data_IF_440664381500
#
_entry.id   IF_440664381500
#
_cell.length_a   1.000
_cell.length_b   1.000
_cell.length_c   1.000
_cell.angle_alpha   90.00
_cell.angle_beta   90.00
_cell.angle_gamma   90.00
#
_symmetry.space_group_name_H-M   'P 1'
#
loop_
_entity.id
_entity.type
_entity.pdbx_description
1 polymer ?
#
# COMPACT_ATOMS: atom_id res chain seq x y z
N UNK A 1 -4.09 -12.72 -12.38
CA UNK A 1 -3.45 -13.06 -11.30
C UNK A 1 -2.02 -12.47 -10.96
N UNK A 2 -1.50 -12.10 -9.51
CA UNK A 2 -0.51 -11.71 -8.83
C UNK A 2 0.16 -12.56 -8.74
N UNK A 3 1.57 -12.34 -8.68
CA UNK A 3 2.78 -12.80 -8.28
C UNK A 3 3.01 -12.39 -7.62
N UNK A 4 3.42 -12.99 -6.17
CA UNK A 4 4.34 -12.28 -4.93
C UNK A 4 5.38 -11.17 -5.36
N UNK A 5 5.24 -10.53 -4.89
CA UNK A 5 7.12 -9.33 -5.49
C UNK A 5 6.76 -9.05 -6.28
N UNK A 6 5.49 -9.06 -7.21
CA UNK A 6 5.69 -8.06 -8.68
C UNK A 6 4.25 -7.74 -9.13
N UNK A 7 3.76 -7.18 -7.71
CA UNK A 7 2.35 -6.71 -8.20
C UNK A 7 2.63 -5.01 -8.55
N UNK A 8 2.00 -5.10 -9.83
CA UNK A 8 1.96 -3.45 -10.50
C UNK A 8 1.37 -2.12 -10.02
N UNK A 9 2.07 -1.04 -9.97
CA UNK A 9 0.65 0.10 -9.35
C UNK A 9 -0.46 0.28 -9.79
N UNK A 10 -0.71 0.04 -11.27
CA UNK A 10 -2.31 -0.02 -11.79
C UNK A 10 -3.01 -1.29 -11.14
N UNK A 11 -2.32 -2.62 -10.76
CA UNK A 11 -2.94 -3.50 -10.58
C UNK A 11 -3.15 -3.69 -8.98
N UNK A 12 -2.37 -2.66 -7.94
CA UNK A 12 -2.85 -2.27 -6.97
C UNK A 12 -3.79 -1.09 -7.08
N UNK A 13 -3.58 0.19 -7.74
CA UNK A 13 -4.98 0.81 -7.61
C UNK A 13 -6.36 -0.03 -7.78
N UNK A 14 -6.41 -0.91 -8.98
CA UNK A 14 -7.43 -1.72 -8.97
C UNK A 14 -8.16 -2.29 -7.68
N UNK A 15 -7.02 -2.68 -6.90
CA UNK A 15 -7.77 -3.43 -5.67
C UNK A 15 -7.87 -2.73 -4.79
N UNK A 16 -7.63 -1.67 -5.08
CA UNK A 16 -8.00 -0.04 -3.98
C UNK A 16 -9.46 0.08 -3.90
N UNK A 17 -9.72 0.31 -5.53
CA UNK A 17 -10.82 0.15 -6.37
C UNK A 17 -12.37 -0.89 -5.85
N UNK A 18 -11.80 -2.07 -5.18
CA UNK A 18 -12.16 -3.70 -5.20
C UNK A 18 -11.99 -4.23 -6.08
N UNK A 19 -11.24 -4.29 -6.90
CA UNK A 19 -10.81 -5.64 -7.64
C UNK A 19 -9.97 -6.50 -7.36
N UNK A 20 -10.45 -8.19 -7.34
CA UNK A 20 -10.30 -9.22 -6.49
C UNK A 20 -8.57 -8.99 -7.03
N UNK A 21 -8.10 -9.65 -5.91
CA UNK A 21 -6.15 -10.43 -5.73
C UNK A 21 -6.85 -11.45 -5.90
N UNK A 22 -5.69 -12.34 -6.59
CA UNK A 22 -5.59 -13.59 -6.38
C UNK A 22 -4.03 -14.64 -6.98
N UNK A 23 -3.64 -15.39 -5.87
CA UNK A 23 -2.35 -15.69 -5.90
C UNK A 23 -2.18 -16.31 -7.08
N UNK A 24 -1.00 -16.71 -7.95
CA UNK A 24 -0.87 -18.17 -8.74
C UNK A 24 -0.95 -19.07 -8.21
N UNK A 25 -0.93 -20.44 -9.25
CA UNK A 25 -1.01 -21.83 -8.42
C UNK A 25 0.48 -22.05 -7.89
N UNK A 26 0.64 -22.66 -6.84
CA UNK A 26 2.21 -23.20 -6.41
C UNK A 26 2.53 -21.85 -5.31
N UNK A 27 1.96 -21.15 -5.13
CA UNK A 27 1.87 -19.98 -4.21
C UNK A 27 2.55 -20.35 -2.77
N UNK A 28 1.64 -21.55 -2.30
CA UNK A 28 2.00 -22.36 -1.24
C UNK A 28 3.43 -22.48 -0.46
N UNK A 29 3.96 -23.59 -2.04
CA UNK A 29 5.08 -23.76 -1.59
C UNK A 29 6.39 -23.20 -1.01
N UNK A 30 6.67 -21.75 -1.33
CA UNK A 30 7.61 -21.50 -0.86
C UNK A 30 7.10 -21.03 0.98
N UNK A 31 6.04 -21.09 1.14
CA UNK A 31 4.78 -20.31 2.28
C UNK A 31 5.52 -21.57 3.62
N UNK A 32 5.04 -23.01 2.74
CA UNK A 32 5.28 -24.24 3.77
C UNK A 32 6.45 -24.20 4.05
N UNK A 33 7.45 -24.27 3.14
CA UNK A 33 8.83 -24.43 3.48
C UNK A 33 9.33 -23.79 4.25
N UNK A 34 9.00 -22.12 4.45
CA UNK A 34 9.45 -21.50 5.21
C UNK A 34 8.70 -22.06 6.71
N UNK A 35 7.50 -22.31 6.76
CA UNK A 35 7.21 -22.68 8.04
C UNK A 35 7.94 -24.31 8.69
N UNK A 36 7.96 -25.16 7.70
CA UNK A 36 9.09 -26.12 7.63
C UNK A 36 10.36 -25.45 8.75
N UNK A 37 10.85 -24.58 7.54
CA UNK A 37 12.13 -24.00 8.25
C UNK A 37 12.20 -23.64 9.61
N UNK A 38 11.32 -22.87 9.63
CA UNK A 38 11.16 -22.60 11.27
C UNK A 38 10.92 -23.75 12.29
N UNK A 39 9.90 -24.50 12.35
CA UNK A 39 9.74 -26.00 13.02
C UNK A 39 10.80 -26.47 13.33
N UNK A 40 12.23 -26.61 11.82
CA UNK A 40 12.98 -27.21 12.28
C UNK A 40 14.19 -26.45 13.28
N UNK A 41 14.30 -25.21 13.28
CA UNK A 41 15.35 -24.73 14.17
C UNK A 41 14.45 -24.65 15.55
N UNK A 42 13.01 -24.54 15.85
CA UNK A 42 12.50 -24.61 16.87
C UNK A 42 12.63 -25.71 17.66
N UNK A 43 12.95 -26.91 16.88
CA UNK A 43 13.61 -27.96 17.30
C UNK A 43 14.63 -28.42 17.76
N UNK A 44 16.13 -27.53 17.21
CA UNK A 44 17.10 -27.57 17.57
C UNK A 44 17.26 -26.69 18.68
N UNK A 45 16.32 -26.27 19.14
CA UNK A 45 16.78 -25.43 20.69
C UNK A 45 17.03 -23.78 20.31
N UNK A 46 17.29 -23.10 19.33
CA UNK A 46 17.43 -22.07 19.21
C UNK A 46 16.76 -21.04 19.86
N UNK A 47 17.45 -19.98 20.12
CA UNK A 47 16.69 -18.99 20.94
C UNK A 47 16.29 -17.96 19.69
N UNK A 48 14.96 -17.70 18.96
CA UNK A 48 14.33 -17.03 17.77
C UNK A 48 13.86 -15.54 18.55
N UNK A 49 13.97 -14.64 18.09
CA UNK A 49 13.23 -13.41 18.53
C UNK A 49 11.82 -13.31 18.30
N UNK A 50 11.12 -13.30 19.43
CA UNK A 50 9.44 -12.91 18.92
C UNK A 50 8.58 -14.70 18.61
N UNK A 51 9.65 -15.70 18.32
CA UNK A 51 9.03 -16.92 18.00
C UNK A 51 9.05 -17.50 19.59
N UNK A 52 10.08 -17.64 19.97
CA UNK A 52 10.42 -18.35 21.63
C UNK A 52 11.13 -17.45 22.56
N UNK A 53 11.28 -16.78 22.22
CA UNK A 53 11.58 -15.39 22.97
C UNK A 53 10.52 -14.32 23.06
N UNK A 54 10.43 -13.41 24.44
CA UNK A 54 10.01 -12.14 24.42
C UNK A 54 10.31 -10.98 23.34
N UNK A 55 9.36 -9.72 23.25
CA UNK A 55 9.30 -8.76 22.50
C UNK A 55 10.21 -7.34 22.82
N UNK A 56 10.88 -6.62 22.29
CA UNK A 56 11.59 -5.75 22.84
C UNK A 56 12.49 -5.79 23.75
N UNK A 57 12.07 -5.03 24.76
CA UNK A 57 13.03 -4.95 26.26
C UNK A 57 12.83 -6.53 26.78
N UNK A 58 12.07 -7.35 26.14
CA UNK A 58 11.72 -8.84 26.66
C UNK A 58 12.37 -9.78 25.81
N UNK A 59 13.25 -9.06 24.86
CA UNK A 59 13.97 -10.08 23.89
C UNK A 59 14.32 -11.42 24.35
N UNK A 60 15.78 -10.99 25.61
CA UNK A 60 16.04 -12.04 26.31
C UNK A 60 15.72 -13.23 26.96
N UNK A 61 14.02 -13.03 26.72
CA UNK A 61 13.55 -13.96 28.12
C UNK A 61 12.93 -15.45 27.32
N UNK A 62 13.53 -16.12 27.67
CA UNK A 62 12.96 -17.68 26.70
C UNK A 62 11.86 -17.87 26.67
N UNK A 63 10.74 -18.32 26.30
CA UNK A 63 9.56 -19.27 26.43
C UNK A 63 8.86 -20.13 26.17
N UNK A 64 8.54 -21.44 26.80
CA UNK A 64 8.33 -22.24 27.17
C UNK A 64 6.87 -22.77 25.79
N UNK A 65 7.28 -23.58 25.09
CA UNK A 65 6.40 -23.89 23.87
C UNK A 65 5.15 -24.38 24.41
N UNK A 66 4.56 -24.72 24.96
CA UNK A 66 3.32 -24.52 25.52
C UNK A 66 2.26 -23.25 25.45
N UNK A 67 3.26 -22.19 25.93
CA UNK A 67 2.96 -20.41 25.87
C UNK A 67 3.58 -19.68 24.84
N UNK A 68 3.53 -20.70 23.24
CA UNK A 68 3.68 -19.64 22.10
C UNK A 68 2.74 -19.35 21.92
N UNK A 69 1.55 -20.05 21.51
CA UNK A 69 0.08 -19.71 21.08
C UNK A 69 -0.69 -17.91 21.85
N UNK A 70 -0.51 -18.63 23.47
CA UNK A 70 -0.67 -17.18 24.47
C UNK A 70 -0.06 -16.51 24.08
N UNK A 71 1.36 -16.25 23.76
CA UNK A 71 2.27 -15.14 23.42
C UNK A 71 1.82 -14.26 22.48
N UNK A 72 1.69 -14.71 21.01
CA UNK A 72 1.29 -14.39 20.01
C UNK A 72 -0.23 -13.17 19.99
N UNK A 73 -1.10 -14.31 21.17
CA UNK A 73 -2.12 -13.69 21.05
C UNK A 73 -2.11 -12.35 22.14
N UNK A 74 -1.36 -12.40 22.82
CA UNK A 74 -0.84 -11.43 23.84
C UNK A 74 -0.50 -10.01 23.01
N UNK A 75 0.58 -10.45 22.23
CA UNK A 75 1.10 -9.44 21.57
C UNK A 75 0.12 -8.86 20.68
N UNK A 76 -0.50 -9.75 20.00
CA UNK A 76 -2.22 -8.66 18.98
C UNK A 76 -2.64 -8.07 20.04
N UNK A 77 -3.27 -8.49 21.25
CA UNK A 77 -3.97 -7.41 21.99
C UNK A 77 -3.59 -6.41 22.36
N UNK A 78 -2.30 -6.64 23.07
CA UNK A 78 -1.23 -5.67 23.54
C UNK A 78 -1.00 -4.12 22.89
N UNK A 79 -0.89 -5.04 21.47
CA UNK A 79 -0.52 -3.85 20.62
C UNK A 79 -1.64 -3.14 19.50
N UNK A 80 -2.86 -3.75 19.81
CA UNK A 80 -4.12 -2.57 19.33
C UNK A 80 -4.62 -1.75 20.19
N UNK A 81 -3.33 -0.54 20.14
CA UNK A 81 -3.59 0.54 20.83
C UNK A 81 -3.75 2.27 19.88
N UNK A 82 -4.20 1.71 18.32
CA UNK A 82 -4.50 2.60 17.54
C UNK A 82 -5.51 3.63 18.13
N UNK A 83 -5.77 4.38 17.66
CA UNK A 83 -6.57 5.93 17.74
C UNK A 83 -7.02 6.16 16.82
N UNK A 84 -7.74 7.09 17.31
CA UNK A 84 -8.16 8.32 15.73
C UNK A 84 -9.22 7.84 14.80
N UNK A 85 -9.42 8.65 13.93
CA UNK A 85 -10.63 8.24 12.80
C UNK A 85 -10.19 6.73 12.10
N UNK A 86 -11.16 6.11 11.64
CA UNK A 86 -11.00 4.61 11.05
C UNK A 86 -10.41 5.19 9.69
N UNK A 87 -9.50 4.08 9.02
CA UNK A 87 -9.26 4.18 7.87
C UNK A 87 -10.18 3.72 6.78
N UNK A 88 -10.16 4.63 5.49
CA UNK A 88 -10.95 4.76 4.42
C UNK A 88 -10.95 2.96 4.04
N UNK A 89 -11.90 2.43 3.64
CA UNK A 89 -12.12 1.19 2.82
C UNK A 89 -11.40 1.33 1.54
N UNK A 90 -11.06 2.23 0.54
CA UNK A 90 -10.45 1.68 -0.36
C UNK A 90 -8.27 1.33 0.15
N UNK A 91 -8.05 2.11 1.49
CA UNK A 91 -7.26 1.94 2.27
C UNK A 91 -6.71 0.79 2.68
N UNK A 92 -8.17 -0.02 3.54
CA UNK A 92 -7.80 -1.12 4.14
C UNK A 92 -8.07 -2.43 2.94
N UNK A 93 -8.41 -1.86 1.55
CA UNK A 93 -8.37 -2.91 0.77
C UNK A 93 -6.84 -3.13 0.02
N UNK A 94 -5.93 -1.91 0.39
CA UNK A 94 -4.58 -1.94 0.11
C UNK A 94 -3.81 -2.62 1.36
N UNK A 95 -3.92 -2.23 2.35
CA UNK A 95 -3.89 -3.40 3.45
C UNK A 95 -3.75 -4.21 3.52
N UNK A 96 -5.03 -4.94 3.02
CA UNK A 96 -4.78 -6.85 2.84
C UNK A 96 -4.06 -6.92 2.18
N UNK A 97 -4.39 -6.55 1.07
CA UNK A 97 -3.52 -7.39 -0.55
C UNK A 97 -2.39 -7.03 -0.02
N UNK A 98 -1.74 -6.01 -0.29
CA UNK A 98 0.12 -5.71 0.56
C UNK A 98 0.49 -6.57 1.61
N UNK A 99 -0.88 -7.28 2.64
CA UNK A 99 0.04 -7.96 3.64
C UNK A 99 -0.16 -9.68 2.77
N UNK A 100 -1.08 -9.70 2.38
CA UNK A 100 -1.03 -11.19 1.60
C UNK A 100 0.31 -11.54 0.61
N UNK A 101 0.13 -10.56 0.04
CA UNK A 101 1.28 -10.26 -0.85
C UNK A 101 2.67 -10.14 0.11
N UNK A 102 2.78 -9.64 0.97
CA UNK A 102 4.03 -9.60 2.06
C UNK A 102 4.46 -11.25 2.53
N UNK A 103 3.16 -11.68 2.80
CA UNK A 103 3.11 -12.82 3.51
C UNK A 103 3.93 -14.16 2.66
N UNK A 104 3.23 -14.12 1.00
CA UNK A 104 2.92 -15.06 -0.04
C UNK A 104 4.60 -15.50 -0.43
N UNK A 105 5.35 -14.39 0.22
CA UNK A 105 6.60 -13.82 -0.35
C UNK A 105 7.45 -15.32 0.39
N UNK A 106 6.97 -16.26 1.22
CA UNK A 106 7.28 -17.44 2.18
C UNK A 106 8.38 -17.16 2.47
N UNK A 107 8.65 -15.87 3.12
CA UNK A 107 9.76 -15.58 4.49
C UNK A 107 9.40 -15.25 5.76
N UNK A 108 8.14 -15.19 6.10
CA UNK A 108 7.79 -15.11 7.07
C UNK A 108 6.82 -16.15 8.26
N UNK A 109 6.90 -17.48 7.72
CA UNK A 109 7.04 -18.74 8.19
C UNK A 109 5.19 -18.44 9.05
N UNK A 110 4.81 -18.14 8.15
CA UNK A 110 2.79 -18.00 8.74
C UNK A 110 2.04 -19.48 7.61
N UNK A 111 1.23 -19.73 8.11
CA UNK A 111 0.82 -21.36 7.69
C UNK A 111 -0.09 -20.54 6.51
N UNK A 112 -0.28 -21.09 5.44
CA UNK A 112 -1.25 -20.94 3.89
C UNK A 112 -2.03 -20.19 4.97
N UNK A 113 -3.18 -20.75 5.83
CA UNK A 113 -4.50 -20.46 6.32
C UNK A 113 -4.45 -18.80 6.80
N UNK A 114 -3.32 -18.43 7.23
CA UNK A 114 -3.23 -17.13 7.13
C UNK A 114 -3.51 -16.52 5.69
N UNK A 115 -2.69 -16.43 4.58
CA UNK A 115 -2.58 -15.95 3.83
C UNK A 115 -4.47 -15.46 3.16
N UNK A 116 -4.90 -16.98 2.87
CA UNK A 116 -6.30 -18.00 2.49
C UNK A 116 -7.13 -16.72 3.79
N UNK A 117 -6.89 -16.26 4.60
CA UNK A 117 -7.87 -15.70 5.54
C UNK A 117 -8.03 -13.94 4.99
N UNK A 118 -6.82 -13.73 5.02
CA UNK A 118 -6.81 -11.98 4.13
C UNK A 118 -7.19 -12.02 3.04
N UNK A 119 -6.83 -13.29 1.79
CA UNK A 119 -7.24 -12.83 0.80
C UNK A 119 -8.83 -13.27 0.62
N UNK A 120 -9.35 -13.52 1.35
CA UNK A 120 -10.88 -14.11 1.90
C UNK A 120 -11.81 -12.96 2.18
N UNK A 121 -10.67 -12.32 3.31
CA UNK A 121 -11.31 -11.39 3.77
C UNK A 121 -12.27 -9.74 2.73
N UNK A 122 -10.59 -9.85 1.95
CA UNK A 122 -10.22 -9.26 0.92
C UNK A 122 -11.63 -8.99 -0.11
N UNK A 123 -11.75 -10.37 -0.69
CA UNK A 123 -12.91 -11.27 -1.66
C UNK A 123 -14.17 -10.93 -0.72
N UNK A 124 -14.62 -11.04 0.19
CA UNK A 124 -15.86 -10.53 0.60
C UNK A 124 -16.13 -9.22 0.78
N UNK A 125 -15.35 -8.70 1.34
CA UNK A 125 -14.86 -7.03 1.26
C UNK A 125 -15.58 -6.44 2.76
N UNK A 126 -14.84 -7.43 3.60
CA UNK A 126 -14.92 -7.73 5.19
C UNK A 126 -13.78 -6.55 5.83
N UNK A 127 -13.49 -5.75 6.03
CA UNK A 127 -12.37 -4.55 5.88
C UNK A 127 -12.11 -4.33 7.54
N UNK A 128 -11.20 -4.89 7.84
CA UNK A 128 -11.14 -4.78 9.78
C UNK A 128 -11.14 -3.06 9.86
N UNK A 129 -11.69 -2.79 10.64
CA UNK A 129 -12.19 -1.61 11.38
C UNK A 129 -10.73 -0.73 12.55
N UNK A 130 -9.80 -0.13 11.15
CA UNK A 130 -8.36 -0.14 11.92
C UNK A 130 -8.38 1.71 11.81
N UNK A 131 -7.72 2.14 13.04
CA UNK A 131 -7.08 3.27 13.54
C UNK A 131 -6.23 3.85 13.30
N UNK A 132 -6.68 4.90 12.43
CA UNK A 132 -5.42 5.75 11.63
C UNK A 132 -3.84 6.11 12.20
N UNK A 133 -3.91 6.38 13.68
CA UNK A 133 -3.07 7.09 14.29
C UNK A 133 -2.71 5.68 15.62
N UNK A 134 -1.66 5.80 15.61
CA UNK A 134 -0.62 4.89 16.89
C UNK A 134 1.00 4.48 16.14
N UNK A 135 1.14 3.99 15.23
CA UNK A 135 2.22 4.07 14.01
C UNK A 135 3.00 5.10 14.39
N UNK A 136 4.22 4.37 14.62
CA UNK A 136 5.33 5.09 14.72
C UNK A 136 6.05 5.21 13.14
N UNK A 137 5.90 4.84 12.55
CA UNK A 137 6.44 4.29 10.96
C UNK A 137 8.16 3.62 11.32
N UNK A 138 8.66 2.94 11.84
CA UNK A 138 10.17 2.87 12.33
C UNK A 138 10.58 1.81 11.83
N UNK A 139 9.98 0.85 12.12
CA UNK A 139 10.16 -1.02 11.85
C UNK A 139 8.80 -1.77 11.37
N UNK A 140 7.78 -0.99 11.88
CA UNK A 140 6.37 -1.90 11.46
C UNK A 140 5.00 -0.88 11.44
N UNK A 141 4.14 -1.41 11.06
CA UNK A 141 2.81 -0.14 11.81
C UNK A 141 2.05 -1.67 12.37
N UNK A 142 3.03 -1.60 13.51
CA UNK A 142 2.25 -2.56 14.18
C UNK A 142 0.40 -2.03 15.42
N UNK A 143 0.84 -1.36 15.48
CA UNK A 143 -0.46 -0.68 16.24
C UNK A 143 -2.10 -1.04 15.00
N UNK A 144 -1.96 -0.22 14.10
CA UNK A 144 -2.95 -0.49 13.00
C UNK A 144 -3.18 -2.04 12.52
N UNK A 145 -1.68 -2.66 12.28
CA UNK A 145 -1.61 -3.55 12.12
C UNK A 145 -2.17 -5.17 12.75
N UNK A 146 -2.50 -4.66 14.54
CA UNK A 146 -2.73 -5.27 15.36
C UNK A 146 -4.62 -5.46 15.31
N UNK A 147 -4.76 -4.51 14.76
CA UNK A 147 -6.38 -4.30 14.66
C UNK A 147 -6.36 -5.18 13.12
N UNK A 148 -5.74 -5.18 12.30
CA UNK A 148 -6.31 -6.19 11.63
C UNK A 148 -6.53 -7.54 11.82
N UNK A 149 -5.66 -7.62 12.88
CA UNK A 149 -5.09 -9.26 13.31
C UNK A 149 -5.87 -9.34 14.41
N UNK A 150 -6.58 -8.71 15.03
CA UNK A 150 -7.60 -9.29 16.20
C UNK A 150 -8.94 -9.60 15.25
N UNK A 151 -9.31 -9.01 14.13
CA UNK A 151 -10.30 -9.63 13.59
C UNK A 151 -9.96 -10.95 13.34
N UNK A 152 -8.77 -11.31 12.57
CA UNK A 152 -8.81 -12.75 12.13
C UNK A 152 -8.85 -13.96 13.19
N UNK A 153 -8.69 -13.93 14.58
CA UNK A 153 -8.83 -14.18 15.37
C UNK A 153 -9.86 -14.06 16.35
N UNK A 154 -11.02 -13.47 15.53
CA UNK A 154 -12.20 -13.09 16.05
C UNK A 154 -12.49 -12.51 17.47
N UNK A 155 -11.63 -11.68 17.16
CA UNK A 155 -11.55 -10.07 18.29
C UNK A 155 -12.03 -8.68 17.71
N UNK A 156 -11.91 -7.73 17.97
CA UNK A 156 -12.09 -6.01 17.26
C UNK A 156 -13.59 -6.29 16.39
N UNK A 157 -13.27 -5.42 15.59
CA UNK A 157 -14.41 -4.82 14.90
C UNK A 157 -14.09 -4.96 13.12
N UNK A 158 -15.08 -4.93 12.17
CA UNK A 158 -14.95 -4.85 10.93
C UNK A 158 -16.02 -4.33 10.45
N UNK A 159 -15.91 -3.34 8.93
CA UNK A 159 -17.12 -3.08 8.08
C UNK A 159 -17.48 -4.18 7.39
N UNK A 160 -18.77 -4.39 6.99
CA UNK A 160 -19.29 -5.06 6.54
C UNK A 160 -20.51 -4.64 6.21
N UNK A 161 -20.94 -4.89 4.55
CA UNK A 161 -21.53 -3.89 3.67
C UNK A 161 -22.43 -2.74 4.52
N UNK A 162 -21.52 -1.77 4.43
CA UNK A 162 -21.73 -0.33 5.18
C UNK A 162 -21.47 -0.30 6.45
N UNK A 163 -21.79 -1.59 7.82
CA UNK A 163 -21.56 -1.72 9.15
C UNK A 163 -20.77 -2.00 9.71
N UNK A 164 -20.62 -1.80 10.94
CA UNK A 164 -19.27 -1.99 12.11
C UNK A 164 -19.98 -3.29 12.89
N UNK A 165 -19.48 -4.67 12.54
CA UNK A 165 -19.80 -5.63 13.22
C UNK A 165 -18.59 -6.47 14.32
N UNK A 166 -18.74 -6.86 15.06
CA UNK A 166 -17.97 -7.53 15.85
C UNK A 166 -17.01 -9.06 14.86
N UNK A 167 -15.39 -9.09 15.24
CA UNK A 167 -14.44 -10.32 14.02
C UNK A 167 -15.07 -11.10 14.46
N UNK A 168 -15.99 -11.61 15.17
CA UNK A 168 -15.95 -12.92 14.96
C UNK A 168 -17.30 -13.37 13.75
N UNK A 169 -18.09 -12.37 14.31
CA UNK A 169 -19.50 -11.68 13.09
C UNK A 169 -18.97 -11.99 11.83
N UNK A 170 -17.97 -10.55 11.83
CA UNK A 170 -17.35 -10.62 10.46
C UNK A 170 -16.61 -11.14 9.46
N UNK A 171 -15.86 -12.26 10.22
CA UNK A 171 -15.83 -13.52 9.66
C UNK A 171 -16.44 -14.71 9.17
N UNK A 172 -17.47 -14.84 10.06
CA UNK A 172 -18.70 -15.80 10.20
C UNK A 172 -19.28 -15.21 7.99
N UNK A 173 -19.11 -13.81 8.32
CA UNK A 173 -20.16 -13.25 6.61
C UNK A 173 -19.01 -13.76 5.53
N UNK A 174 -18.06 -13.82 5.81
CA UNK A 174 -16.81 -13.74 4.91
C UNK A 174 -16.72 -15.55 4.67
N UNK A 175 -17.06 -16.05 6.22
CA UNK A 175 -17.42 -17.78 5.53
C UNK A 175 -16.29 -18.35 6.22
N UNK A 176 -15.55 -17.63 7.01
CA UNK A 176 -14.26 -17.91 7.55
C UNK A 176 -14.70 -18.34 9.57
N UNK A 177 -13.71 -18.61 9.84
CA UNK A 177 -13.77 -19.34 11.58
C UNK A 177 -12.05 -18.41 12.18
N UNK A 178 -12.34 -17.74 13.37
CA UNK A 178 -11.49 -17.55 13.67
C UNK A 178 -10.18 -18.36 13.95
N UNK A 179 -9.05 -17.52 13.64
CA UNK A 179 -7.47 -18.38 13.67
C UNK A 179 -6.93 -18.43 15.03
N UNK A 180 -6.67 -20.10 15.33
CA UNK A 180 -5.58 -19.94 16.29
C UNK A 180 -4.34 -19.99 15.59
N UNK A 181 -3.60 -19.10 16.61
CA UNK A 181 -2.02 -18.36 15.94
C UNK A 181 -0.94 -19.35 16.53
N UNK A 182 -0.50 -19.97 15.89
CA UNK A 182 0.57 -20.58 16.13
C UNK A 182 2.13 -19.78 16.28
N UNK A 183 3.44 -20.41 16.39
CA UNK A 183 4.66 -19.58 16.75
C UNK A 183 4.36 -18.52 15.77
N UNK A 184 5.16 -17.67 15.74
CA UNK A 184 5.82 -16.27 15.24
C UNK A 184 4.02 -15.42 14.28
N UNK A 185 3.31 -16.10 14.38
CA UNK A 185 1.99 -16.00 13.46
C UNK A 185 1.73 -14.71 14.14
N UNK A 186 1.22 -14.09 15.05
CA UNK A 186 1.43 -12.85 15.63
C UNK A 186 1.96 -12.14 15.20
N UNK A 187 3.18 -11.80 15.38
CA UNK A 187 4.41 -10.89 15.39
C UNK A 187 4.18 -10.87 13.47
N UNK A 188 4.18 -11.62 12.66
CA UNK A 188 4.03 -11.83 11.06
C UNK A 188 3.30 -11.12 10.83
N UNK A 189 2.11 -10.90 11.35
CA UNK A 189 0.94 -10.27 11.12
C UNK A 189 0.57 -9.00 11.00
N UNK A 190 1.62 -8.42 12.42
CA UNK A 190 1.75 -6.99 12.99
C UNK A 190 3.15 -6.34 12.40
N UNK A 191 4.11 -7.40 11.81
CA UNK A 191 4.99 -6.64 11.45
C UNK A 191 5.44 -6.07 9.94
N UNK A 192 5.63 -4.86 9.65
CA UNK A 192 6.31 -4.88 8.08
C UNK A 192 5.49 -3.16 7.83
N UNK A 193 5.11 -2.73 7.07
CA UNK A 193 5.09 -1.26 6.87
C UNK A 193 3.72 -1.12 5.75
N UNK A 194 3.04 -2.46 5.65
CA UNK A 194 2.03 -2.27 5.18
C UNK A 194 0.60 -1.28 4.80
N UNK A 195 0.37 -0.61 6.21
CA UNK A 195 -0.71 0.57 6.38
C UNK A 195 0.30 1.88 5.91
N UNK A 196 1.39 2.51 5.86
CA UNK A 196 1.91 3.36 5.83
C UNK A 196 2.37 3.04 4.29
N UNK A 197 2.81 1.99 3.67
CA UNK A 197 2.71 2.08 2.23
C UNK A 197 1.14 2.20 1.61
N UNK A 198 0.18 1.67 2.26
CA UNK A 198 -1.21 1.23 1.39
C UNK A 198 -1.66 3.00 1.42
N UNK A 199 -1.32 3.99 2.76
CA UNK A 199 -1.64 5.17 2.61
C UNK A 199 -0.76 6.14 1.24
N UNK A 200 0.61 5.84 1.86
CA UNK A 200 1.10 6.31 0.56
C UNK A 200 0.42 6.38 -1.38
N UNK A 201 0.54 5.28 -1.32
CA UNK A 201 -0.25 4.43 -2.82
C UNK A 201 -1.41 5.21 -2.79
N UNK A 202 -2.40 5.03 -2.37
CA UNK A 202 -3.40 5.71 -2.11
C UNK A 202 -3.27 7.43 -2.46
N UNK A 203 -2.30 8.17 -1.77
CA UNK A 203 -1.90 9.59 -1.83
C UNK A 203 -1.25 9.67 -3.46
N UNK A 204 -0.62 8.67 -3.72
CA UNK A 204 0.05 8.67 -5.07
C UNK A 204 -1.29 8.70 -6.18
N UNK A 205 -2.27 7.74 -5.95
CA UNK A 205 -2.99 7.42 -6.80
C UNK A 205 -4.13 8.76 -6.87
N UNK A 206 -4.05 9.13 -6.14
CA UNK A 206 -4.99 11.03 -5.74
C UNK A 206 -4.49 11.49 -6.32
N UNK A 207 -3.08 11.66 -6.03
CA UNK A 207 -2.32 12.93 -6.37
C UNK A 207 -2.04 13.03 -8.27
N UNK A 208 -1.88 11.91 -8.73
CA UNK A 208 -1.34 11.42 -10.32
C UNK A 208 -3.19 12.09 -10.48
N UNK A 209 -4.46 11.59 -10.13
CA UNK A 209 -5.66 12.31 -10.80
C UNK A 209 -5.85 13.73 -10.94
N UNK A 210 -5.61 14.16 -9.65
CA UNK A 210 -5.01 15.52 -9.60
C UNK A 210 -4.20 16.40 -10.08
N UNK A 211 -3.21 16.08 -10.65
CA UNK A 211 -2.34 15.94 -11.43
C UNK A 211 -2.96 16.37 -13.37
N UNK A 212 -3.68 15.04 -13.52
CA UNK A 212 -4.52 14.88 -14.51
C UNK A 212 -5.60 15.78 -15.08
N UNK A 213 -6.21 16.25 -13.51
CA UNK A 213 -7.48 17.05 -13.68
C UNK A 213 -6.87 18.19 -13.56
N UNK A 214 -5.33 19.00 -12.85
CA UNK A 214 -5.23 20.38 -12.98
C UNK A 214 -4.53 20.64 -14.49
N UNK A 215 -4.44 19.72 -15.36
CA UNK A 215 -3.59 19.93 -16.76
C UNK A 215 -5.00 19.86 -17.54
N UNK A 216 -5.86 19.45 -17.68
CA UNK A 216 -7.32 19.48 -17.98
C UNK A 216 -7.73 20.85 -17.92
N UNK A 217 -7.99 21.13 -16.57
CA UNK A 217 -8.21 22.39 -15.71
C UNK A 217 -7.72 23.88 -16.91
N UNK A 218 -6.37 23.89 -16.65
CA UNK A 218 -5.14 24.35 -17.01
C UNK A 218 -5.16 24.81 -18.15
N UNK A 219 -5.44 23.93 -18.75
CA UNK A 219 -5.79 24.28 -20.68
C UNK A 219 -6.90 24.85 -20.71
N UNK A 220 -8.18 24.25 -20.02
CA UNK A 220 -9.38 24.72 -20.32
C UNK A 220 -9.03 26.71 -19.87
N UNK A 221 -8.45 26.83 -18.90
CA UNK A 221 -7.97 28.30 -18.40
C UNK A 221 -7.35 29.27 -19.40
N UNK A 222 -6.13 28.21 -20.35
CA UNK A 222 -5.51 28.86 -21.32
C UNK A 222 -6.45 29.34 -22.26
N UNK A 223 -7.36 28.31 -22.48
CA UNK A 223 -8.18 28.62 -23.51
C UNK A 223 -9.15 29.95 -23.76
N UNK A 224 -9.94 29.53 -22.49
CA UNK A 224 -10.82 31.10 -21.84
C UNK A 224 -10.12 32.50 -21.67
N UNK A 225 -9.20 32.26 -21.02
CA UNK A 225 -8.32 33.25 -21.02
C UNK A 225 -7.98 33.98 -22.65
N UNK A 226 -7.99 33.40 -23.10
CA UNK A 226 -7.54 33.78 -25.03
C UNK A 226 -5.79 33.62 -24.62
N UNK A 227 -5.20 33.04 -24.03
CA UNK A 227 -3.88 32.54 -23.51
C UNK A 227 -3.61 31.89 -24.85
N UNK A 228 -2.25 32.04 -25.15
CA UNK A 228 -1.17 31.70 -26.19
C UNK A 228 -0.33 30.15 -25.63
N UNK A 229 -0.54 29.22 -26.49
CA UNK A 229 0.35 28.24 -26.38
C UNK A 229 1.51 27.88 -27.06
N UNK A 230 2.20 29.21 -27.48
CA UNK A 230 3.32 28.96 -27.75
C UNK A 230 3.85 28.50 -26.77
N UNK A 231 4.38 28.85 -25.10
CA UNK A 231 4.81 28.31 -24.58
C UNK A 231 5.20 27.00 -24.08
N UNK A 232 4.47 26.53 -24.89
CA UNK A 232 4.18 25.09 -24.64
C UNK A 232 4.99 24.18 -25.96
N UNK A 233 5.68 25.08 -26.70
CA UNK A 233 6.37 24.60 -27.46
C UNK A 233 7.53 23.00 -27.56
N UNK A 234 7.22 22.24 -28.10
CA UNK A 234 8.40 20.84 -27.23
C UNK A 234 9.99 21.29 -27.52
N UNK A 235 10.62 22.47 -28.59
CA UNK A 235 11.63 22.83 -28.44
C UNK A 235 12.31 23.31 -27.08
N UNK A 236 11.64 24.39 -26.87
CA UNK A 236 11.80 25.17 -25.41
C UNK A 236 11.81 24.24 -24.35
N UNK A 237 11.17 23.30 -24.24
CA UNK A 237 11.01 22.24 -23.05
C UNK A 237 12.26 20.62 -23.56
N UNK A 238 12.77 21.11 -24.38
CA UNK A 238 13.91 19.96 -25.38
C UNK A 238 14.98 20.69 -24.77
N UNK A 239 15.04 21.97 -24.58
CA UNK A 239 16.61 22.83 -24.20
C UNK A 239 16.51 22.58 -22.95
N UNK A 240 15.51 22.76 -22.24
CA UNK A 240 15.57 23.06 -20.26
C UNK A 240 15.86 21.26 -19.93
N UNK A 241 15.22 20.11 -20.72
CA UNK A 241 15.65 18.87 -20.34
C UNK A 241 14.53 18.10 -19.14
N UNK A 242 14.58 18.47 -18.43
CA UNK A 242 13.23 18.07 -17.60
C UNK A 242 12.32 17.12 -18.10
N UNK A 243 12.00 16.07 -17.69
CA UNK A 243 11.33 14.97 -18.41
C UNK A 243 9.81 15.10 -17.93
N UNK A 244 9.64 15.23 -16.81
CA UNK A 244 8.25 15.84 -16.43
C UNK A 244 7.26 17.10 -17.36
N UNK A 245 8.21 18.03 -16.87
CA UNK A 245 7.84 19.51 -18.23
C UNK A 245 7.76 19.22 -19.48
N UNK A 246 8.43 18.45 -19.86
CA UNK A 246 8.62 17.90 -21.22
C UNK A 246 7.31 17.14 -21.47
N UNK A 247 6.58 15.98 -20.97
CA UNK A 247 5.70 15.31 -20.74
C UNK A 247 4.29 16.15 -20.44
N UNK A 248 4.36 17.58 -19.63
CA UNK A 248 3.48 18.47 -19.00
C UNK A 248 2.87 18.99 -20.07
N UNK A 249 4.28 19.78 -20.58
CA UNK A 249 4.24 20.60 -22.33
C UNK A 249 3.32 19.81 -23.52
N UNK A 250 3.65 19.02 -23.42
CA UNK A 250 3.07 17.81 -24.73
C UNK A 250 1.68 17.93 -24.25
N UNK A 251 1.15 17.33 -22.96
CA UNK A 251 -0.26 16.96 -22.24
C UNK A 251 -1.16 18.30 -23.22
N UNK A 252 -0.81 19.61 -22.86
CA UNK A 252 -1.51 20.30 -22.82
C UNK A 252 -1.37 21.50 -23.87
N UNK A 253 -0.80 21.22 -24.90
CA UNK A 253 -0.32 21.54 -26.22
C UNK A 253 -1.33 20.22 -27.03
N UNK A 254 -1.32 19.23 -26.23
CA UNK A 254 -2.46 18.62 -27.12
C UNK A 254 -4.26 18.93 -26.89
N UNK A 255 -3.92 19.08 -25.14
CA UNK A 255 -4.83 19.36 -24.68
C UNK A 255 -6.08 20.65 -25.51
N UNK A 256 -4.86 21.85 -25.98
CA UNK A 256 -5.11 23.04 -26.79
C UNK A 256 -5.58 22.92 -28.28
N UNK A 257 -5.11 21.82 -28.64
CA UNK A 257 -5.05 21.48 -30.43
C UNK A 257 -6.67 22.04 -30.55
N UNK A 258 -6.66 22.12 -32.18
CA UNK A 258 -7.90 23.35 -32.89
C UNK A 258 -8.47 24.01 -31.90
N UNK A 259 -8.16 24.82 -30.94
CA UNK A 259 -9.26 25.77 -30.37
C UNK A 259 -9.49 26.73 -31.22
N UNK A 260 -10.92 27.28 -31.72
CA UNK A 260 -10.90 28.11 -32.19
C UNK A 260 -10.44 29.93 -31.42
N UNK A 261 -11.10 29.34 -30.28
CA UNK A 261 -10.29 30.69 -29.41
C UNK A 261 -9.35 31.25 -29.67
N UNK A 262 -8.21 30.18 -29.66
CA UNK A 262 -7.02 30.05 -29.52
C UNK A 262 -6.59 31.34 -31.36
N UNK A 263 -7.11 30.37 -32.17
CA UNK A 263 -6.93 30.93 -33.45
C UNK A 263 -7.94 32.77 -33.46
N UNK A 264 -8.75 32.72 -32.96
CA UNK A 264 -9.49 34.04 -32.65
C UNK A 264 -8.89 35.48 -32.39
N UNK A 265 -7.45 34.80 -32.00
CA UNK A 265 -6.48 35.95 -31.78
C UNK A 265 -4.93 35.48 -32.01
N UNK A 266 -4.40 34.73 -33.29
CA UNK A 266 -3.40 34.62 -33.10
C UNK A 266 -2.87 35.55 -34.27
N UNK A 267 -3.07 36.29 -34.93
CA UNK A 267 -2.90 37.61 -35.47
C UNK A 267 -3.12 38.67 -34.93
N UNK A 268 -2.41 39.93 -34.20
CA UNK A 268 -2.90 41.24 -33.89
C UNK A 268 -2.97 41.16 -32.19
N UNK A 269 -2.75 39.95 -31.93
CA UNK A 269 -2.41 39.99 -29.86
C UNK A 269 -1.37 41.22 -29.46
N UNK A 270 -2.07 42.08 -28.99
CA UNK A 270 -1.27 43.22 -28.31
C UNK A 270 -0.28 42.32 -26.63
N UNK A 271 -0.55 41.03 -26.45
CA UNK A 271 -0.37 40.84 -25.42
C UNK A 271 0.95 40.14 -25.81
N UNK A 272 2.42 40.38 -25.47
CA UNK A 272 3.41 39.50 -25.68
C UNK A 272 3.85 38.43 -24.76
N UNK A 273 3.23 37.97 -23.15
CA UNK A 273 3.38 37.17 -22.79
C UNK A 273 1.96 36.79 -21.44
N UNK A 274 1.95 35.83 -21.78
CA UNK A 274 0.86 35.55 -20.56
C UNK A 274 1.63 35.51 -19.15
N UNK A 275 0.49 35.82 -17.85
CA UNK A 275 0.98 35.66 -16.99
C UNK A 275 1.14 33.91 -16.14
N UNK A 276 2.28 33.85 -15.77
CA UNK A 276 2.96 32.98 -14.80
C UNK A 276 2.10 31.53 -14.62
N UNK A 277 1.21 31.48 -13.90
CA UNK A 277 -0.23 31.21 -13.96
C UNK A 277 -0.46 30.28 -15.09
N UNK A 278 -0.51 30.83 -16.44
CA UNK A 278 -0.92 29.79 -17.75
C UNK A 278 0.36 29.78 -18.20
N UNK A 279 1.44 30.65 -18.27
CA UNK A 279 2.55 30.18 -19.59
C UNK A 279 3.36 29.09 -18.48
N UNK A 280 3.25 29.26 -17.59
CA UNK A 280 4.50 28.33 -16.93
C UNK A 280 3.80 27.18 -15.56
N UNK A 281 2.97 26.44 -16.80
CA UNK A 281 1.88 25.56 -16.44
C UNK A 281 2.82 24.26 -16.52
N UNK A 282 3.43 23.76 -17.26
CA UNK A 282 4.86 22.88 -17.72
C UNK A 282 5.62 22.97 -16.51
N UNK A 283 6.08 23.92 -16.45
CA UNK A 283 7.40 23.63 -15.21
C UNK A 283 7.04 22.96 -13.87
N UNK A 284 5.60 23.52 -13.69
CA UNK A 284 4.98 23.49 -12.29
C UNK A 284 4.62 22.28 -11.90
N UNK A 285 3.84 22.02 -13.44
CA UNK A 285 3.09 20.29 -12.97
C UNK A 285 3.99 19.41 -13.69
N UNK A 286 5.53 19.58 -14.09
CA UNK A 286 6.30 18.81 -14.84
C UNK A 286 7.59 18.82 -13.35
N UNK A 287 7.04 19.64 -12.51
CA UNK A 287 8.15 19.57 -11.59
C UNK A 287 7.04 18.62 -10.54
N UNK A 288 6.08 18.36 -10.17
CA UNK A 288 5.34 17.77 -9.64
C UNK A 288 5.06 16.01 -10.43
N UNK A 289 4.95 15.93 -11.60
CA UNK A 289 5.12 14.77 -12.05
C UNK A 289 6.21 13.68 -12.04
N UNK A 290 8.14 14.41 -11.99
CA UNK A 290 8.84 14.10 -11.59
C UNK A 290 9.02 13.78 -10.34
N UNK A 291 8.66 14.46 -9.73
CA UNK A 291 8.21 14.00 -8.09
C UNK A 291 7.54 13.10 -7.91
N UNK A 292 6.23 12.85 -8.74
CA UNK A 292 5.24 11.68 -8.25
C UNK A 292 6.27 10.27 -9.08
N UNK A 293 6.86 10.44 -10.29
CA UNK A 293 6.96 9.37 -10.85
C UNK A 293 8.58 8.56 -10.02
N UNK A 294 9.26 9.24 -9.37
CA UNK A 294 10.45 8.92 -8.18
C UNK A 294 9.63 8.11 -7.36
N UNK A 295 9.00 8.75 -6.42
CA UNK A 295 7.66 7.92 -5.66
C UNK A 295 6.90 6.73 -5.90
N UNK A 296 6.63 6.98 -7.21
CA UNK A 296 5.72 5.59 -7.31
C UNK A 296 7.00 4.72 -7.39
N UNK A 297 8.40 4.54 -7.92
CA UNK A 297 8.71 4.01 -7.64
C UNK A 297 9.87 3.18 -6.42
N UNK A 298 9.50 4.23 -5.27
CA UNK A 298 9.64 3.55 -4.46
C UNK A 298 9.02 3.10 -3.60
N UNK A 299 7.63 3.38 -4.07
CA UNK A 299 6.35 2.70 -3.29
C UNK A 299 5.99 1.45 -4.00
N UNK A 300 6.31 1.08 -5.35
CA UNK A 300 6.25 0.00 -6.11
C UNK A 300 7.23 -1.35 -5.69
N UNK A 301 8.72 -0.65 -4.99
CA UNK A 301 9.48 -1.63 -4.58
C UNK A 301 8.86 -1.93 -3.35
N UNK A 302 8.59 -0.94 -2.49
CA UNK A 302 7.99 -1.30 -0.74
C UNK A 302 6.82 -2.12 -0.64
N UNK A 303 6.19 -1.77 -1.89
CA UNK A 303 4.80 -2.93 -2.20
C UNK A 303 5.14 -3.98 -2.25
N UNK A 304 6.44 -4.43 -2.94
CA UNK A 304 6.91 -5.88 -3.04
C UNK A 304 7.37 -6.08 -2.41
N UNK A 305 8.45 -5.41 -1.29
CA UNK A 305 9.25 -6.07 -0.33
C UNK A 305 8.73 -6.81 1.00
N UNK A 306 9.47 -7.63 1.40
CA UNK A 306 9.33 -8.46 2.65
C UNK A 306 9.91 -7.69 3.81
N UNK A 307 8.72 -7.04 4.75
CA UNK A 307 9.23 -5.72 5.75
C UNK A 307 8.87 -6.72 7.53
N UNK A 308 8.84 -7.93 7.15
CA UNK A 308 8.98 -8.87 8.27
C UNK A 308 10.17 -8.92 9.08
N UNK A 309 9.98 -9.33 10.24
CA UNK A 309 11.56 -9.33 11.42
C UNK A 309 11.02 -10.34 12.19
N UNK A 310 11.52 -11.47 12.47
CA UNK A 310 12.88 -12.12 12.03
C UNK A 310 11.89 -12.65 10.54
N UNK A 311 12.88 -12.63 9.49
CA UNK A 311 12.71 -13.65 8.36
C UNK A 311 12.74 -14.92 8.26
N UNK A 312 12.42 -15.53 7.61
CA UNK A 312 12.87 -17.09 7.29
C UNK A 312 13.08 -17.31 6.37
N UNK A 313 14.75 -17.83 5.86
CA UNK A 313 15.25 -17.85 4.66
C UNK A 313 15.94 -19.45 4.61
N UNK A 314 16.36 -20.07 3.42
CA UNK A 314 16.62 -21.33 3.28
C UNK A 314 18.27 -20.63 3.59
N UNK A 315 19.46 -21.05 4.12
CA UNK A 315 20.91 -21.11 4.49
C UNK A 315 22.14 -20.68 4.95
N UNK A 316 20.50 -19.43 6.05
CA UNK A 316 21.78 -18.64 7.21
C UNK A 316 20.58 -18.09 7.99
N UNK A 317 21.35 -17.58 9.09
CA UNK A 317 21.02 -16.85 10.22
C UNK A 317 20.39 -15.56 10.19
N UNK A 318 18.83 -15.29 10.94
CA UNK A 318 18.13 -14.17 10.44
C UNK A 318 18.69 -12.94 11.10
#
# INVERSE_FOLDING_TARGET
>A
MTTPGSAGLQELRAVMEGAPLRLPDGWREPVEASVATLAARMAGGEALYGVNTGFGKLASTRIPSEQLAQLQLNLVRSHAAGTGPLLPAPVVRLVLALKALSLARGASAVQPRVIEALLRLLEADVLPAIPARGSVGASGDLAPLAHLALVLIGEGEAFVGGSVLPGAEALARAGLAPLALGAKEGLALLNGTQVSTALALAALFAAEDLLRTALVAGAMSVDAARGSDTPFDPRIHELRGHPGQIRAAAALRKLLAGSAIRESHRIGDPRVQDPYSLRCQPQVAGACLDLLAHAAQVLEREANAVTDNPLVVEGGDI
#
